data_IF_892964046727
#
_entry.id   IF_892964046727
#
_cell.length_a   1.000
_cell.length_b   1.000
_cell.length_c   1.000
_cell.angle_alpha   90.00
_cell.angle_beta   90.00
_cell.angle_gamma   90.00
#
_symmetry.space_group_name_H-M   'P 1'
#
loop_
_entity.id
_entity.type
_entity.pdbx_description
1 polymer ?
#
# COMPACT_ATOMS: atom_id res chain seq x y z
N UNK A 1 -16.27 1.46 -43.77
CA UNK A 1 -15.55 0.37 -43.16
C UNK A 1 -14.17 1.23 -42.61
N UNK A 2 -14.17 1.60 -41.05
CA UNK A 2 -13.52 2.48 -40.43
C UNK A 2 -12.82 1.53 -39.28
N UNK A 3 -11.55 1.11 -39.36
CA UNK A 3 -10.95 -0.25 -39.07
C UNK A 3 -11.21 0.33 -37.35
N UNK A 4 -11.61 -0.96 -36.38
CA UNK A 4 -11.86 -1.17 -34.78
C UNK A 4 -10.10 -1.04 -34.81
N UNK A 5 -9.06 0.15 -34.14
CA UNK A 5 -7.47 -0.28 -33.68
C UNK A 5 -8.01 -0.83 -32.25
N UNK A 6 -7.63 -1.75 -31.99
CA UNK A 6 -7.73 -2.01 -30.40
C UNK A 6 -7.12 -2.12 -29.88
N UNK A 7 -6.98 -0.38 -29.32
CA UNK A 7 -6.10 0.28 -28.37
C UNK A 7 -6.45 0.06 -26.89
N UNK A 8 -5.16 -1.29 -26.56
CA UNK A 8 -4.86 -1.74 -25.12
C UNK A 8 -5.06 -0.55 -24.47
N UNK A 9 -5.74 -0.62 -23.30
CA UNK A 9 -6.68 0.51 -22.03
C UNK A 9 -5.86 1.19 -21.39
N UNK A 10 -5.31 2.56 -22.12
CA UNK A 10 -4.83 3.39 -21.29
C UNK A 10 -5.01 3.99 -20.21
N UNK A 11 -4.68 3.77 -18.78
CA UNK A 11 -5.37 4.46 -17.76
C UNK A 11 -4.28 5.92 -17.95
N UNK A 12 -4.58 6.80 -17.20
CA UNK A 12 -3.87 7.87 -17.24
C UNK A 12 -3.58 8.52 -15.71
N UNK A 13 -3.30 7.34 -15.01
CA UNK A 13 -2.91 7.77 -13.21
C UNK A 13 -1.74 7.96 -13.31
N UNK A 14 -1.15 8.91 -12.50
CA UNK A 14 -0.14 9.21 -11.76
C UNK A 14 -0.07 8.88 -10.28
N UNK A 15 1.19 8.30 -9.73
CA UNK A 15 1.61 7.79 -8.89
C UNK A 15 2.49 8.82 -8.52
N UNK A 16 2.12 9.15 -6.79
CA UNK A 16 2.90 9.50 -5.66
C UNK A 16 4.16 8.99 -5.02
N UNK A 17 5.21 9.29 -6.01
CA UNK A 17 7.04 8.46 -5.42
C UNK A 17 8.06 9.29 -5.08
N UNK A 18 8.46 8.99 -4.29
CA UNK A 18 9.85 9.88 -3.76
C UNK A 18 9.47 11.36 -3.60
N UNK A 19 8.13 11.89 -3.67
CA UNK A 19 7.78 13.12 -3.30
C UNK A 19 7.16 13.71 -4.59
N UNK A 20 6.86 13.02 -5.70
CA UNK A 20 6.83 13.97 -7.17
C UNK A 20 5.10 12.76 -7.54
N UNK A 21 4.34 13.41 -8.08
CA UNK A 21 3.76 13.12 -9.35
C UNK A 21 4.16 11.82 -10.84
N UNK A 22 4.71 10.80 -10.76
CA UNK A 22 5.22 10.13 -12.22
C UNK A 22 3.97 9.69 -12.63
N UNK A 23 4.12 9.30 -14.15
CA UNK A 23 3.08 9.07 -14.65
C UNK A 23 2.81 7.30 -14.65
N UNK A 24 2.17 6.52 -14.41
CA UNK A 24 1.80 5.34 -14.13
C UNK A 24 2.59 4.19 -15.32
N UNK A 25 2.47 4.78 -16.39
CA UNK A 25 3.47 4.39 -17.40
C UNK A 25 5.32 4.55 -17.13
N UNK A 26 5.65 5.40 -16.95
CA UNK A 26 7.13 6.09 -16.61
C UNK A 26 7.50 5.42 -15.12
N UNK A 27 6.96 4.61 -14.70
CA UNK A 27 8.03 4.40 -13.80
C UNK A 27 9.07 3.64 -13.85
N UNK A 28 10.02 3.75 -13.23
CA UNK A 28 11.81 3.60 -13.10
C UNK A 28 11.66 2.34 -12.84
N UNK A 29 12.82 1.67 -13.01
CA UNK A 29 12.81 0.14 -12.81
C UNK A 29 13.17 -0.60 -10.99
N UNK A 30 13.21 0.66 -10.59
CA UNK A 30 13.41 0.21 -8.90
C UNK A 30 12.57 0.39 -8.08
N UNK A 31 11.21 1.35 -9.02
CA UNK A 31 9.61 1.56 -8.37
C UNK A 31 9.21 0.01 -7.50
N UNK A 32 9.15 -1.20 -8.08
CA UNK A 32 8.96 -2.59 -7.74
C UNK A 32 10.02 -2.32 -6.47
N UNK A 33 11.12 -2.90 -6.69
CA UNK A 33 12.14 -3.37 -5.37
C UNK A 33 11.80 -2.03 -4.32
N UNK A 34 11.65 -0.92 -4.48
CA UNK A 34 11.41 -0.02 -3.17
C UNK A 34 9.88 -0.40 -2.87
N UNK A 35 8.99 -0.65 -3.60
CA UNK A 35 7.80 -0.86 -2.74
C UNK A 35 7.31 -1.96 -2.18
N UNK A 36 8.18 -3.01 -2.81
CA UNK A 36 8.46 -3.84 -2.13
C UNK A 36 9.27 -4.18 -0.30
N UNK A 37 10.10 -3.57 -0.42
CA UNK A 37 11.30 -2.73 0.30
C UNK A 37 10.57 -2.00 1.34
N UNK A 38 9.66 -1.41 1.46
CA UNK A 38 8.82 -0.44 1.90
C UNK A 38 8.00 -0.84 2.86
N UNK A 39 6.93 -2.06 2.04
CA UNK A 39 5.61 -2.34 2.53
C UNK A 39 6.09 -4.09 3.48
N UNK A 40 7.27 -4.76 2.96
CA UNK A 40 7.37 -5.86 3.63
C UNK A 40 8.04 -5.58 5.01
N UNK A 41 7.75 -6.36 5.69
CA UNK A 41 8.10 -6.66 7.34
C UNK A 41 9.65 -6.90 6.82
N UNK A 42 11.12 -5.87 7.42
CA UNK A 42 12.10 -5.84 6.75
C UNK A 42 13.08 -7.54 7.66
N UNK A 43 12.03 -8.06 8.78
CA UNK A 43 12.87 -9.48 8.63
C UNK A 43 12.31 -10.59 8.12
N UNK A 44 11.31 -10.22 6.88
CA UNK A 44 11.35 -10.99 5.95
C UNK A 44 11.89 -10.77 4.71
N UNK A 45 12.32 -9.49 4.58
CA UNK A 45 13.56 -9.21 3.57
C UNK A 45 14.94 -9.87 3.89
N UNK A 46 15.30 -9.69 4.98
CA UNK A 46 16.05 -10.27 5.61
C UNK A 46 16.44 -12.02 4.99
N UNK A 47 15.24 -13.16 5.45
CA UNK A 47 15.43 -13.88 5.16
C UNK A 47 14.84 -14.63 4.14
N UNK A 48 14.74 -13.05 3.03
CA UNK A 48 14.60 -13.50 1.65
C UNK A 48 16.00 -13.21 1.01
N UNK A 49 16.59 -12.53 1.54
CA UNK A 49 17.52 -12.41 0.93
C UNK A 49 18.80 -13.01 1.45
N UNK A 50 18.58 -14.14 2.61
CA UNK A 50 19.42 -14.79 2.79
C UNK A 50 18.92 -16.23 2.18
N UNK A 51 17.75 -16.58 1.80
CA UNK A 51 17.31 -17.57 1.43
C UNK A 51 17.92 -17.82 -0.02
N UNK A 52 18.07 -16.35 -0.79
CA UNK A 52 18.46 -16.06 -2.63
C UNK A 52 20.10 -16.39 -2.51
N UNK A 53 20.56 -16.19 -1.33
CA UNK A 53 21.95 -16.19 -0.91
C UNK A 53 22.52 -17.82 -0.67
N UNK A 54 21.61 -18.70 0.00
CA UNK A 54 21.96 -20.00 -0.12
C UNK A 54 21.70 -20.49 -1.42
N UNK A 55 20.38 -20.05 -1.89
CA UNK A 55 20.11 -20.64 -3.58
C UNK A 55 21.91 -20.11 -4.65
N UNK A 56 22.51 -18.84 -4.69
CA UNK A 56 23.34 -18.38 -5.65
C UNK A 56 24.51 -19.57 -5.31
N UNK A 57 24.73 -19.54 -4.03
CA UNK A 57 25.85 -20.24 -3.61
C UNK A 57 25.70 -21.98 -3.86
N UNK A 58 24.59 -22.39 -3.86
CA UNK A 58 23.99 -23.74 -4.76
C UNK A 58 24.25 -23.95 -6.27
N UNK A 59 24.43 -22.98 -6.88
CA UNK A 59 24.73 -22.99 -8.63
C UNK A 59 26.33 -23.59 -8.79
N UNK A 60 26.85 -23.17 -8.05
CA UNK A 60 28.38 -23.53 -7.95
C UNK A 60 28.80 -25.45 -7.78
N UNK A 61 27.73 -25.66 -7.14
CA UNK A 61 27.89 -27.30 -6.59
C UNK A 61 27.17 -28.00 -8.29
N UNK A 62 27.44 -29.67 -8.21
CA UNK A 62 26.41 -30.07 -9.40
C UNK A 62 25.53 -29.68 -9.77
N UNK A 63 24.38 -29.86 -10.73
CA UNK A 63 23.17 -29.98 -10.80
C UNK A 63 22.04 -31.18 -10.03
N UNK A 64 21.59 -30.86 -9.65
CA UNK A 64 20.01 -31.85 -8.92
C UNK A 64 18.76 -31.05 -8.77
N UNK A 65 18.02 -32.00 -9.45
CA UNK A 65 16.47 -31.75 -8.82
C UNK A 65 16.00 -30.47 -8.14
N UNK A 66 16.84 -30.17 -6.46
CA UNK A 66 16.64 -29.23 -5.95
C UNK A 66 16.99 -27.93 -6.78
N UNK A 67 17.98 -27.66 -7.32
CA UNK A 67 18.46 -26.68 -8.21
C UNK A 67 18.25 -26.39 -8.94
N UNK A 68 17.02 -27.42 -9.71
CA UNK A 68 15.69 -27.24 -11.05
C UNK A 68 15.27 -26.23 -10.36
N UNK A 69 14.20 -26.83 -9.32
CA UNK A 69 13.30 -26.53 -8.89
C UNK A 69 13.58 -25.28 -7.34
N UNK A 70 14.77 -25.16 -7.39
CA UNK A 70 14.78 -23.60 -6.92
C UNK A 70 15.09 -22.38 -7.87
N UNK A 71 15.92 -22.66 -9.26
CA UNK A 71 16.07 -21.88 -10.24
C UNK A 71 14.87 -21.76 -10.61
N UNK A 72 13.52 -23.02 -10.56
CA UNK A 72 11.74 -22.15 -11.38
C UNK A 72 11.41 -21.45 -10.30
N UNK A 73 11.76 -21.16 -8.89
CA UNK A 73 10.98 -20.20 -7.73
C UNK A 73 11.71 -19.37 -8.02
N UNK A 74 12.88 -19.00 -8.44
CA UNK A 74 13.91 -17.82 -8.62
C UNK A 74 13.01 -17.40 -10.15
N UNK A 75 13.08 -17.59 -11.07
CA UNK A 75 12.30 -17.66 -12.32
C UNK A 75 10.58 -16.69 -12.11
N UNK A 76 10.17 -17.66 -11.36
CA UNK A 76 9.17 -17.24 -10.80
C UNK A 76 8.51 -15.61 -10.42
N UNK A 77 10.02 -14.91 -9.73
CA UNK A 77 10.16 -13.77 -9.05
C UNK A 77 10.36 -12.83 -9.91
N UNK A 78 11.65 -13.47 -10.80
CA UNK A 78 12.72 -12.38 -11.58
C UNK A 78 11.82 -12.20 -13.08
N UNK A 79 11.39 -13.44 -13.76
CA UNK A 79 10.63 -13.16 -14.67
C UNK A 79 9.69 -12.06 -15.11
N UNK A 80 9.36 -11.90 -14.06
CA UNK A 80 7.70 -11.21 -13.96
C UNK A 80 8.05 -9.84 -13.75
N UNK A 81 9.09 -9.69 -12.85
CA UNK A 81 9.40 -8.78 -12.85
C UNK A 81 10.27 -7.71 -13.73
N UNK A 82 11.50 -8.43 -14.44
CA UNK A 82 12.11 -8.05 -15.53
C UNK A 82 11.02 -7.73 -16.63
N UNK A 83 10.05 -9.12 -16.89
CA UNK A 83 8.63 -8.20 -18.19
C UNK A 83 8.13 -6.59 -17.91
N UNK A 84 8.39 -6.60 -16.64
CA UNK A 84 7.13 -5.73 -16.10
C UNK A 84 8.26 -4.35 -16.48
N UNK A 85 9.63 -4.58 -16.06
CA UNK A 85 10.85 -2.94 -16.91
C UNK A 85 10.88 -3.01 -18.10
N UNK A 86 11.08 -4.29 -18.74
CA UNK A 86 11.25 -4.26 -20.03
C UNK A 86 10.26 -3.86 -21.16
N UNK A 87 9.25 -4.54 -20.86
CA UNK A 87 7.72 -4.19 -20.92
C UNK A 87 7.24 -2.45 -21.23
N UNK A 88 8.01 -1.90 -20.14
CA UNK A 88 7.57 -0.68 -19.00
C UNK A 88 6.10 -1.07 -19.00
N UNK A 89 5.52 -1.79 -18.34
CA UNK A 89 4.16 -2.36 -18.32
C UNK A 89 3.79 -1.21 -17.17
N UNK A 90 2.35 -0.53 -17.53
CA UNK A 90 1.54 0.25 -16.41
C UNK A 90 1.69 -0.18 -14.89
N UNK A 91 2.35 0.63 -13.90
CA UNK A 91 2.20 0.15 -12.31
C UNK A 91 1.62 1.21 -11.91
N UNK A 92 0.44 0.80 -11.44
CA UNK A 92 -0.49 2.33 -10.25
C UNK A 92 -0.41 1.90 -8.96
N UNK A 93 -0.90 2.46 -8.28
CA UNK A 93 -1.68 2.02 -6.82
C UNK A 93 -0.62 1.21 -6.06
N UNK A 94 0.66 1.59 -5.80
CA UNK A 94 1.92 0.15 -5.82
C UNK A 94 2.19 -0.57 -6.14
N UNK A 95 2.63 -1.56 -6.13
CA UNK A 95 2.66 -2.87 -6.61
C UNK A 95 1.75 -4.10 -6.63
N UNK A 96 0.41 -3.87 -6.28
CA UNK A 96 -0.35 -4.64 -6.07
C UNK A 96 -0.82 -5.78 -7.51
N UNK A 97 -0.68 -5.17 -8.69
CA UNK A 97 -0.31 -5.78 -9.73
C UNK A 97 0.47 -7.01 -10.04
N UNK A 98 1.44 -7.09 -8.96
CA UNK A 98 2.46 -7.86 -8.45
C UNK A 98 2.20 -8.64 -8.02
N UNK A 99 1.21 -8.95 -7.17
CA UNK A 99 0.79 -9.45 -5.48
C UNK A 99 1.03 -10.90 -6.24
N UNK A 100 1.15 -11.62 -7.19
CA UNK A 100 1.29 -13.09 -7.72
C UNK A 100 2.68 -13.49 -7.35
N UNK A 101 3.70 -12.88 -7.31
CA UNK A 101 4.81 -12.92 -6.90
C UNK A 101 5.06 -13.25 -5.65
N UNK A 102 4.33 -13.29 -4.57
CA UNK A 102 4.68 -13.46 -3.34
C UNK A 102 4.62 -14.93 -3.13
N UNK A 103 3.96 -15.83 -3.95
CA UNK A 103 4.32 -17.17 -3.23
C UNK A 103 6.23 -17.36 -3.49
N UNK A 104 6.96 -16.89 -4.20
CA UNK A 104 8.22 -17.32 -4.78
C UNK A 104 8.76 -16.47 -3.66
N UNK A 105 8.22 -14.92 -3.22
CA UNK A 105 8.98 -14.42 -2.41
C UNK A 105 8.94 -14.97 -0.76
N UNK A 106 7.74 -15.87 -0.23
CA UNK A 106 8.00 -16.80 0.87
C UNK A 106 8.92 -17.69 0.52
N UNK A 107 8.83 -18.50 -0.30
CA UNK A 107 9.89 -19.58 -0.90
C UNK A 107 11.23 -19.08 -0.17
N UNK A 108 11.64 -18.22 -0.83
CA UNK A 108 13.26 -17.57 -0.29
C UNK A 108 13.05 -17.45 1.12
N UNK A 109 12.24 -17.01 1.84
CA UNK A 109 12.26 -16.01 3.26
C UNK A 109 12.15 -17.71 4.05
N UNK A 110 11.37 -18.41 3.69
CA UNK A 110 11.32 -19.69 4.12
C UNK A 110 12.99 -20.78 4.05
N UNK A 111 13.08 -20.68 3.16
CA UNK A 111 14.63 -21.27 2.56
C UNK A 111 15.65 -20.57 3.90
N UNK A 112 15.57 -19.34 4.07
CA UNK A 112 16.35 -18.47 5.02
C UNK A 112 16.19 -18.68 6.19
N UNK A 113 14.69 -18.89 6.96
CA UNK A 113 14.13 -19.20 7.90
C UNK A 113 15.44 -20.63 8.53
N UNK A 114 15.05 -21.94 7.06
CA UNK A 114 15.71 -22.95 7.64
C UNK A 114 17.04 -23.03 7.59
N UNK A 115 17.71 -21.82 6.82
CA UNK A 115 19.03 -21.97 6.72
C UNK A 115 19.84 -21.00 8.01
N UNK A 116 18.95 -20.20 8.73
CA UNK A 116 19.19 -19.20 9.72
C UNK A 116 19.13 -20.42 11.11
N UNK A 117 17.88 -21.13 11.09
CA UNK A 117 17.94 -21.80 12.27
C UNK A 117 18.91 -23.00 12.08
N UNK A 118 19.47 -23.83 11.12
CA UNK A 118 20.43 -24.38 11.05
C UNK A 118 21.87 -23.94 11.54
N UNK A 119 22.20 -22.98 10.96
CA UNK A 119 22.84 -21.83 11.95
C UNK A 119 23.32 -21.96 13.23
N UNK A 120 22.18 -21.22 13.98
CA UNK A 120 21.92 -21.21 14.85
C UNK A 120 21.72 -22.58 15.66
N UNK A 121 21.34 -23.36 15.28
CA UNK A 121 21.22 -24.58 15.93
C UNK A 121 22.42 -25.11 16.10
N UNK A 122 24.22 -25.44 15.24
CA UNK A 122 24.98 -25.55 15.24
C UNK A 122 26.05 -24.91 15.60
N UNK A 123 25.73 -23.64 16.30
CA UNK A 123 26.53 -22.45 16.96
C UNK A 123 25.67 -22.70 18.66
N UNK A 124 24.88 -22.82 18.72
CA UNK A 124 24.16 -23.09 20.12
C UNK A 124 23.73 -23.97 20.75
N UNK A 125 24.07 -25.27 19.71
CA UNK A 125 23.44 -26.21 19.88
C UNK A 125 22.37 -26.69 21.17
N UNK A 126 20.91 -25.45 20.55
CA UNK A 126 19.43 -25.68 20.87
C UNK A 126 19.03 -26.57 19.72
N UNK A 127 17.73 -26.79 20.41
CA UNK A 127 17.15 -28.12 19.62
C UNK A 127 16.58 -27.23 18.32
N UNK A 128 16.20 -28.28 17.30
CA UNK A 128 15.77 -27.61 15.90
C UNK A 128 14.12 -26.76 16.39
N UNK A 129 13.39 -27.50 17.16
CA UNK A 129 11.95 -26.79 17.24
C UNK A 129 11.79 -25.81 18.24
N UNK A 130 12.45 -25.47 19.60
CA UNK A 130 13.25 -24.13 19.86
C UNK A 130 13.61 -23.25 19.18
N UNK A 131 14.58 -23.69 18.20
CA UNK A 131 15.29 -22.22 17.88
C UNK A 131 13.93 -21.66 16.48
N UNK A 132 13.40 -22.79 16.33
CA UNK A 132 12.20 -22.24 15.26
C UNK A 132 11.28 -21.50 15.71
N UNK A 133 10.93 -22.12 17.03
CA UNK A 133 9.38 -20.70 17.81
C UNK A 133 10.06 -19.92 17.72
N UNK A 134 11.33 -19.69 18.47
CA UNK A 134 11.79 -18.35 19.01
C UNK A 134 12.15 -17.48 17.62
N UNK A 135 12.68 -18.23 17.01
CA UNK A 135 12.68 -17.61 15.47
C UNK A 135 11.14 -17.21 15.24
N UNK A 136 10.41 -17.70 15.20
CA UNK A 136 8.96 -17.11 14.63
C UNK A 136 8.27 -16.72 15.84
N UNK A 137 8.64 -16.29 16.69
CA UNK A 137 7.73 -15.52 17.67
C UNK A 137 8.95 -13.68 17.04
N UNK A 138 9.89 -13.83 17.34
CA UNK A 138 10.53 -12.84 16.76
C UNK A 138 10.44 -12.07 15.44
N UNK A 139 10.35 -13.10 14.42
CA UNK A 139 10.00 -12.33 13.18
C UNK A 139 8.72 -12.41 12.92
N UNK A 140 7.28 -12.67 13.23
CA UNK A 140 6.22 -11.92 13.47
C UNK A 140 5.66 -11.28 14.58
N UNK A 141 6.56 -11.10 15.19
CA UNK A 141 6.10 -10.22 16.52
C UNK A 141 5.60 -8.51 16.05
N UNK A 142 5.94 -8.34 15.05
CA UNK A 142 6.43 -7.33 14.64
C UNK A 142 5.24 -6.98 13.42
N UNK A 143 5.33 -7.80 12.44
CA UNK A 143 3.64 -7.67 11.71
C UNK A 143 2.50 -7.99 12.35
N UNK A 144 2.56 -9.16 13.75
CA UNK A 144 1.14 -9.12 13.99
C UNK A 144 0.83 -7.52 14.88
N UNK A 145 2.09 -7.32 15.66
CA UNK A 145 1.80 -5.91 16.26
C UNK A 145 1.36 -5.02 15.64
N UNK A 146 1.58 -4.93 13.81
CA UNK A 146 1.24 -3.98 12.40
C UNK A 146 -0.27 -3.80 12.96
N UNK A 147 -0.37 -5.38 12.44
CA UNK A 147 -2.20 -5.51 11.91
C UNK A 147 -2.98 -4.76 13.01
N UNK A 148 -2.89 -5.38 14.21
CA UNK A 148 -3.47 -5.13 15.46
C UNK A 148 -3.61 -3.19 15.67
N UNK A 149 -1.87 -2.86 15.30
CA UNK A 149 -2.43 -1.26 15.85
C UNK A 149 -2.79 -0.81 14.43
N UNK A 150 -2.97 -1.12 13.46
CA UNK A 150 -3.17 -0.51 11.90
C UNK A 150 -4.71 -0.65 11.46
N UNK A 151 -5.53 -2.36 12.44
CA UNK A 151 -6.58 -2.33 11.85
C UNK A 151 -7.58 -1.08 11.69
N UNK A 152 -8.99 -1.05 11.44
CA UNK A 152 -9.02 -2.09 9.50
C UNK A 152 -8.00 -1.42 8.51
N UNK A 153 -6.94 -0.50 8.54
CA UNK A 153 -6.15 0.10 7.78
C UNK A 153 -4.91 -0.65 7.67
N UNK A 154 -4.58 -1.98 7.03
CA UNK A 154 -3.52 -2.77 7.26
C UNK A 154 -2.97 -2.30 5.93
N UNK A 155 -3.82 -2.28 4.35
CA UNK A 155 -3.27 -1.76 3.39
C UNK A 155 -2.78 -0.66 3.11
N UNK A 156 -2.20 0.44 4.56
CA UNK A 156 -1.27 1.51 4.47
C UNK A 156 -0.08 1.00 5.28
N UNK A 157 0.09 -0.40 5.30
CA UNK A 157 1.34 -0.01 6.34
C UNK A 157 2.54 -0.09 5.48
N UNK A 158 3.25 0.58 5.81
CA UNK A 158 4.86 0.50 5.91
C UNK A 158 5.60 0.14 6.45
N UNK A 159 6.48 -0.50 6.62
CA UNK A 159 8.11 -0.34 7.65
C UNK A 159 8.83 0.45 7.65
N UNK A 160 10.10 0.83 8.78
CA UNK A 160 10.85 1.84 9.46
C UNK A 160 11.18 2.19 7.93
N UNK A 161 11.80 1.85 7.14
CA UNK A 161 12.58 2.20 5.70
C UNK A 161 11.55 3.43 4.68
N UNK A 162 10.49 3.36 4.75
CA UNK A 162 9.82 4.62 4.03
C UNK A 162 9.93 5.90 4.83
N UNK A 163 10.74 5.97 6.45
CA UNK A 163 10.44 6.90 6.88
C UNK A 163 9.59 7.15 8.10
N UNK A 164 9.28 8.44 8.99
CA UNK A 164 8.90 8.85 9.89
C UNK A 164 7.28 8.83 9.38
N UNK A 165 7.23 9.34 8.52
CA UNK A 165 5.97 9.91 7.39
C UNK A 165 5.64 9.45 6.07
N UNK A 166 5.15 8.20 5.81
CA UNK A 166 5.20 7.61 4.39
C UNK A 166 4.74 8.78 3.24
N UNK A 167 3.51 8.99 4.04
CA UNK A 167 2.82 9.52 2.99
C UNK A 167 3.09 10.85 2.23
N UNK A 168 4.48 11.09 2.49
CA UNK A 168 5.59 12.64 2.57
C UNK A 168 5.65 11.88 0.70
N UNK A 169 6.11 10.69 0.71
CA UNK A 169 6.79 10.29 -0.60
C UNK A 169 6.24 9.30 -1.21
N UNK A 170 5.38 8.41 -0.81
CA UNK A 170 4.63 7.40 -1.22
C UNK A 170 3.03 7.35 -0.83
N UNK A 171 2.60 6.93 -2.00
CA UNK A 171 0.79 7.10 -1.75
C UNK A 171 0.57 6.42 -0.69
N UNK A 172 -0.86 6.83 -0.21
CA UNK A 172 -1.49 5.97 1.29
C UNK A 172 -3.03 5.18 0.85
N UNK A 173 -3.58 6.01 1.38
CA UNK A 173 -4.69 5.01 1.01
C UNK A 173 -5.44 5.06 -0.04
N UNK A 174 -4.86 4.50 -1.29
CA UNK A 174 -5.64 4.82 -2.59
C UNK A 174 -6.65 4.08 -2.84
N UNK A 175 -7.56 2.74 -2.62
CA UNK A 175 -8.14 2.71 -2.58
C UNK A 175 -9.67 3.38 -1.71
N UNK A 176 -9.56 4.28 -0.55
CA UNK A 176 -10.13 5.42 -0.04
C UNK A 176 -10.32 4.21 1.03
N UNK A 177 -10.44 3.16 1.22
CA UNK A 177 -11.26 2.06 2.33
C UNK A 177 -11.21 3.16 3.57
N UNK A 178 -10.60 4.36 3.98
CA UNK A 178 -10.67 4.99 5.28
C UNK A 178 -12.14 5.89 5.33
N UNK A 179 -12.29 6.39 4.26
CA UNK A 179 -13.82 6.79 3.51
C UNK A 179 -14.81 6.75 4.32
N UNK A 180 -15.02 5.37 4.27
CA UNK A 180 -16.07 4.88 5.54
C UNK A 180 -16.77 5.60 6.56
N UNK A 181 -15.53 5.31 7.27
CA UNK A 181 -15.58 5.71 8.36
C UNK A 181 -15.41 7.13 8.65
N UNK A 182 -15.30 7.93 7.65
CA UNK A 182 -15.24 9.45 7.52
C UNK A 182 -16.79 9.97 6.97
N UNK A 183 -17.63 9.06 6.44
CA UNK A 183 -19.12 8.94 6.06
C UNK A 183 -19.69 8.51 7.32
N UNK A 184 -19.54 7.73 7.87
CA UNK A 184 -19.82 7.08 9.21
C UNK A 184 -20.14 8.50 10.16
N UNK A 185 -18.91 8.83 10.38
CA UNK A 185 -18.17 10.35 11.29
C UNK A 185 -19.65 11.57 10.67
N UNK A 186 -19.66 11.75 9.70
CA UNK A 186 -20.73 12.60 9.17
C UNK A 186 -22.25 12.39 9.18
N UNK A 187 -22.74 11.33 9.24
CA UNK A 187 -23.87 10.88 9.82
C UNK A 187 -24.47 10.56 10.91
N UNK A 188 -23.22 10.48 12.09
CA UNK A 188 -23.43 10.33 13.52
C UNK A 188 -23.20 11.38 13.52
N UNK A 189 -22.70 12.80 13.22
CA UNK A 189 -22.59 14.08 13.57
C UNK A 189 -23.81 15.41 13.41
N UNK A 190 -24.77 14.69 12.13
CA UNK A 190 -25.34 15.51 11.86
C UNK A 190 -26.62 14.99 11.02
N UNK A 191 -28.03 15.56 11.77
CA UNK A 191 -29.44 15.30 11.58
C UNK A 191 -29.65 15.26 10.67
N UNK A 192 -29.11 16.10 9.24
CA UNK A 192 -30.09 16.73 8.33
C UNK A 192 -30.44 15.52 7.66
N UNK A 193 -31.38 15.52 6.95
CA UNK A 193 -31.99 14.12 5.60
C UNK A 193 -30.85 13.94 4.51
N UNK A 194 -30.50 15.63 4.14
CA UNK A 194 -29.44 15.13 2.93
C UNK A 194 -28.52 16.52 3.34
N UNK A 195 -26.97 16.02 3.51
CA UNK A 195 -26.19 16.34 3.50
C UNK A 195 -25.41 16.11 1.97
N UNK A 196 -24.26 17.38 1.30
CA UNK A 196 -24.19 17.43 0.39
C UNK A 196 -21.98 17.05 0.69
N UNK A 197 -21.72 16.25 0.31
CA UNK A 197 -19.97 15.92 0.56
C UNK A 197 -19.20 15.67 -0.70
N UNK A 198 -18.53 16.92 -0.67
CA UNK A 198 -17.29 16.85 -1.93
C UNK A 198 -16.39 15.49 -1.02
N UNK A 199 -15.66 14.99 -2.53
CA UNK A 199 -15.43 14.29 -2.18
C UNK A 199 -14.14 13.59 -3.57
N UNK A 200 -12.97 13.18 -2.97
CA UNK A 200 -12.40 12.76 -4.94
C UNK A 200 -12.50 11.40 -5.18
N UNK A 201 -11.94 10.23 -4.23
CA UNK A 201 -11.98 9.20 -4.95
C UNK A 201 -12.62 7.73 -4.10
N UNK A 202 -12.69 8.06 -2.92
CA UNK A 202 -13.16 7.02 -1.94
C UNK A 202 -14.73 6.75 -2.09
N UNK A 203 -15.22 7.46 -3.31
CA UNK A 203 -17.06 7.44 -3.57
C UNK A 203 -17.61 5.74 -3.06
N UNK A 204 -17.01 5.15 -3.77
CA UNK A 204 -17.20 3.61 -3.75
C UNK A 204 -17.92 2.83 -2.50
N UNK A 205 -17.00 3.44 -1.50
CA UNK A 205 -16.80 3.02 -0.18
C UNK A 205 -18.18 3.46 0.78
N UNK A 206 -19.71 4.42 0.11
CA UNK A 206 -20.56 4.56 0.37
C UNK A 206 -21.34 3.24 0.60
N UNK A 207 -21.13 2.78 -0.15
CA UNK A 207 -21.56 1.32 -0.98
C UNK A 207 -21.62 0.33 0.37
N UNK A 208 -20.38 0.49 1.64
CA UNK A 208 -20.54 -0.21 2.61
C UNK A 208 -21.10 0.22 3.66
N UNK A 209 -22.20 1.46 3.73
CA UNK A 209 -23.25 2.08 4.69
C UNK A 209 -24.70 1.50 4.34
N UNK A 210 -25.32 1.71 5.33
CA UNK A 210 -26.80 1.42 5.28
C UNK A 210 -27.19 2.08 4.28
N UNK A 211 -28.29 1.21 3.66
CA UNK A 211 -29.06 1.72 2.73
C UNK A 211 -29.90 3.21 3.14
N UNK A 212 -30.58 3.10 4.45
CA UNK A 212 -31.13 4.52 5.21
C UNK A 212 -30.46 5.67 4.94
N UNK A 213 -28.75 5.62 5.85
CA UNK A 213 -27.55 6.77 5.37
C UNK A 213 -27.03 6.61 4.61
N UNK A 214 -26.74 5.83 3.80
CA UNK A 214 -26.49 5.91 2.07
C UNK A 214 -27.66 7.26 1.20
N UNK A 215 -28.50 7.02 1.50
CA UNK A 215 -29.49 8.33 0.64
C UNK A 215 -29.15 9.86 1.44
N UNK A 216 -28.94 9.77 2.61
CA UNK A 216 -28.31 10.79 3.45
C UNK A 216 -27.34 11.45 2.42
N UNK A 217 -26.43 11.04 1.62
CA UNK A 217 -25.27 11.49 1.65
C UNK A 217 -25.52 11.74 0.05
N UNK A 218 -25.39 13.05 0.11
CA UNK A 218 -25.42 13.41 -1.99
C UNK A 218 -23.80 13.66 -2.10
N UNK A 219 -23.41 12.39 -2.14
CA UNK A 219 -21.50 12.92 -2.76
C UNK A 219 -21.80 13.51 -4.18
N UNK A 220 -21.00 14.56 -4.48
CA UNK A 220 -20.31 15.16 -5.30
C UNK A 220 -19.42 15.56 -5.56
N UNK A 221 -18.79 15.04 -7.21
CA UNK A 221 -17.08 14.62 -7.37
C UNK A 221 -16.72 16.12 -7.64
N UNK A 222 -15.42 15.73 -6.69
CA UNK A 222 -14.94 17.15 -6.95
C UNK A 222 -13.27 16.73 -6.57
N UNK A 223 -12.48 16.56 -7.74
CA UNK A 223 -10.79 16.14 -7.54
C UNK A 223 -10.22 17.19 -6.82
N UNK A 224 -10.58 18.68 -7.05
CA UNK A 224 -10.20 19.52 -6.35
C UNK A 224 -10.89 20.41 -6.12
N UNK A 225 -11.62 20.79 -4.71
CA UNK A 225 -12.88 22.18 -4.66
C UNK A 225 -11.71 23.53 -4.96
N UNK A 226 -12.58 24.06 -6.37
CA UNK A 226 -11.79 25.14 -6.71
C UNK A 226 -12.16 26.15 -5.79
N UNK A 227 -12.34 27.56 -5.60
CA UNK A 227 -13.02 28.06 -4.54
C UNK A 227 -14.33 28.30 -4.59
N UNK A 228 -14.91 28.14 -5.31
CA UNK A 228 -16.24 28.17 -5.50
C UNK A 228 -17.19 26.98 -5.67
N UNK A 229 -16.70 25.91 -6.04
CA UNK A 229 -16.52 24.30 -5.26
C UNK A 229 -17.04 24.56 -3.59
N UNK A 230 -16.21 25.11 -2.70
CA UNK A 230 -16.60 25.03 -1.33
C UNK A 230 -18.25 25.28 -1.24
N UNK A 231 -18.70 26.35 -1.82
CA UNK A 231 -19.69 27.19 -1.65
C UNK A 231 -20.90 25.99 -2.07
N UNK A 232 -20.86 24.62 -2.13
CA UNK A 232 -21.91 24.19 -2.62
C UNK A 232 -22.15 22.83 -1.95
N UNK A 233 -21.35 22.43 -1.07
CA UNK A 233 -20.80 21.68 -0.07
C UNK A 233 -20.97 21.58 1.36
N UNK A 234 -21.44 20.79 2.15
CA UNK A 234 -21.79 21.18 3.35
C UNK A 234 -19.77 20.43 4.11
N UNK A 235 -19.68 19.32 3.66
CA UNK A 235 -18.58 18.80 4.03
C UNK A 235 -17.54 18.34 3.17
N UNK A 236 -15.93 18.46 3.10
CA UNK A 236 -14.76 18.03 2.22
C UNK A 236 -14.67 16.82 2.85
N UNK A 237 -14.12 15.35 2.17
CA UNK A 237 -13.91 14.54 2.94
C UNK A 237 -12.07 14.28 1.52
N UNK A 238 -11.54 13.68 2.44
CA UNK A 238 -10.10 13.65 1.56
C UNK A 238 -9.18 12.64 2.21
N UNK A 239 -8.49 11.61 1.39
CA UNK A 239 -6.91 11.34 1.75
C UNK A 239 -5.87 11.70 1.06
N UNK A 240 -6.25 13.39 1.06
CA UNK A 240 -4.60 13.92 0.02
C UNK A 240 -3.95 12.92 -1.24
N UNK A 241 -4.92 11.88 -1.74
CA UNK A 241 -4.63 11.86 -2.74
C UNK A 241 -4.71 12.82 -4.24
N UNK A 242 -3.59 12.66 -4.75
CA UNK A 242 -3.34 13.58 -6.22
C UNK A 242 -2.86 15.37 -5.54
N UNK A 243 -2.74 15.48 -4.28
CA UNK A 243 -2.35 16.84 -3.41
C UNK A 243 -1.28 16.73 -2.33
N UNK A 244 -0.48 14.92 -2.39
CA UNK A 244 0.32 14.99 -1.82
C UNK A 244 1.99 15.90 -2.64
N UNK A 245 2.93 16.38 -1.64
CA UNK A 245 2.55 16.43 -0.36
C UNK A 245 2.14 17.93 0.26
N UNK A 246 1.79 18.96 -0.72
CA UNK A 246 1.18 20.30 -0.36
C UNK A 246 -0.11 20.07 0.50
N UNK A 247 -0.88 19.46 0.14
CA UNK A 247 -2.43 19.78 1.02
C UNK A 247 -2.10 18.47 2.23
N UNK A 248 -1.06 17.69 2.20
CA UNK A 248 -1.02 16.77 3.28
C UNK A 248 -0.54 17.68 4.83
N UNK A 249 0.72 18.37 4.50
CA UNK A 249 1.54 19.31 5.01
C UNK A 249 1.13 20.24 5.30
N UNK A 250 0.52 21.34 4.25
CA UNK A 250 0.38 22.81 4.68
C UNK A 250 -0.93 23.45 4.41
N UNK A 251 -1.85 22.68 4.73
CA UNK A 251 -3.36 22.80 4.16
C UNK A 251 -3.79 23.57 5.64
N UNK A 252 -3.30 23.14 6.88
CA UNK A 252 -3.75 23.89 8.18
C UNK A 252 -4.74 25.42 8.29
N UNK A 253 -4.35 26.13 7.38
CA UNK A 253 -4.77 27.60 7.33
C UNK A 253 -5.64 27.86 6.73
N UNK A 254 -5.88 27.05 5.24
CA UNK A 254 -6.37 27.18 3.82
C UNK A 254 -8.14 27.00 4.04
N UNK A 255 -9.15 27.34 3.93
CA UNK A 255 -10.13 26.72 3.52
C UNK A 255 -10.33 25.31 2.44
N UNK A 256 -10.51 24.53 2.73
CA UNK A 256 -11.64 23.97 3.53
C UNK A 256 -10.99 23.44 4.44
N UNK A 257 -9.33 23.06 5.23
CA UNK A 257 -8.54 22.62 5.72
C UNK A 257 -8.04 23.10 7.08
N UNK A 258 -8.71 24.78 7.23
CA UNK A 258 -8.60 25.19 8.18
C UNK A 258 -9.96 24.80 9.43
N UNK A 259 -10.83 24.19 9.02
CA UNK A 259 -11.81 23.54 9.86
C UNK A 259 -11.98 21.71 9.83
N UNK A 260 -10.91 21.04 10.32
CA UNK A 260 -11.34 19.52 10.28
C UNK A 260 -11.78 19.78 11.15
N UNK A 261 -12.60 18.51 11.28
CA UNK A 261 -13.79 18.08 12.14
C UNK A 261 -14.06 16.67 12.85
N UNK A 262 -12.75 15.51 11.63
CA UNK A 262 -12.56 14.39 11.60
C UNK A 262 -11.22 14.01 11.24
N UNK A 263 -10.17 12.94 11.92
CA UNK A 263 -9.14 12.25 10.72
C UNK A 263 -8.73 11.78 11.46
N UNK A 264 -8.13 10.68 10.44
CA UNK A 264 -7.65 9.10 10.74
C UNK A 264 -6.06 9.08 10.82
N UNK A 265 -5.45 9.34 12.06
CA UNK A 265 -4.08 9.28 11.90
C UNK A 265 -3.72 8.05 12.31
N UNK A 266 -2.82 7.17 11.39
CA UNK A 266 -2.24 6.10 11.65
C UNK A 266 -0.55 5.75 11.69
N UNK A 267 0.01 5.79 12.91
CA UNK A 267 1.92 5.73 12.82
C UNK A 267 2.12 6.98 12.61
N UNK A 268 1.78 8.33 12.42
CA UNK A 268 2.17 9.42 11.65
C UNK A 268 1.55 9.62 10.43
N UNK A 269 0.69 9.14 9.39
CA UNK A 269 -0.12 9.18 8.86
C UNK A 269 -0.83 9.61 8.89
N UNK A 270 -1.42 10.65 8.36
CA UNK A 270 -3.10 11.23 8.05
C UNK A 270 -3.90 10.80 7.25
N UNK A 271 -4.38 9.54 7.37
CA UNK A 271 -4.85 8.52 6.19
C UNK A 271 -6.00 8.95 5.62
N UNK A 272 -7.19 9.76 6.09
CA UNK A 272 -8.30 10.50 6.48
C UNK A 272 -8.37 11.64 6.76
N UNK A 273 -8.98 12.74 5.92
CA UNK A 273 -9.39 13.97 6.92
C UNK A 273 -11.05 14.23 6.40
N UNK A 274 -11.52 14.73 7.71
CA UNK A 274 -13.16 15.14 7.14
C UNK A 274 -13.16 17.06 7.65
N UNK A 275 -13.40 17.49 6.80
CA UNK A 275 -13.46 19.04 6.97
C UNK A 275 -14.89 19.60 6.75
N UNK A 276 -15.36 20.84 7.52
CA UNK A 276 -16.24 21.32 7.52
C UNK A 276 -16.49 22.51 6.81
N UNK A 277 -17.52 22.87 5.39
CA UNK A 277 -17.03 24.24 4.72
C UNK A 277 -18.00 25.30 5.14
N UNK A 278 -18.84 25.17 5.96
CA UNK A 278 -19.61 26.35 6.56
C UNK A 278 -20.12 25.59 8.40
#
# INVERSE_FOLDING_TARGET
PSECSFSIGTFAGNNFFFGEYIRARDVDWYYIFVWVGITTPVLFLILWGLGIGVFLKSLFNKWNENNIFNGFMFAGFIVPVSAVILLKSTLYDSWRHMFFIYPFLAYFMAKGLFFLSKVINNKLKIEKRATIILLGVLIFSTPVYSIIRMHPYQQVYFNFLAGKDPMLNFEGDYLGLSYRRGFEWILENDDRDTIKVLSTIGWGNRHLLLNHDRKRLQLIKHDLPRKSAFREGDYYVTNFRGYQPDWYQNATNIPPFDNEVFSINIRGMKILGVYRLH
#
